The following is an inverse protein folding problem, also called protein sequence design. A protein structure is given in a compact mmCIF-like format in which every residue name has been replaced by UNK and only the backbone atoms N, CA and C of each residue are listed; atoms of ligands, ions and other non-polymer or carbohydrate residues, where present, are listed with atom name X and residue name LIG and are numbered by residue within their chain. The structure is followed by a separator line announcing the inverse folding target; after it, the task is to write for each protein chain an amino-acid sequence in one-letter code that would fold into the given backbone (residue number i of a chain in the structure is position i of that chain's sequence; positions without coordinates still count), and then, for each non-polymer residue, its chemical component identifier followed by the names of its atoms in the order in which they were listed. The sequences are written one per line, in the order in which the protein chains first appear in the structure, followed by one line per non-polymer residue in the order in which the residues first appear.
data_IF_808385803392
#
_entry.id   IF_808385803392
#
_cell.length_a   1.000
_cell.length_b   1.000
_cell.length_c   1.000
_cell.angle_alpha   90.00
_cell.angle_beta   90.00
_cell.angle_gamma   90.00
#
_symmetry.space_group_name_H-M   'P 1'
#
loop_
_entity.id
_entity.type
_entity.pdbx_description
1 polymer ?
#
# COMPACT_ATOMS: atom_id res chain seq x y z
N UNK A 1 3.05 1.47 28.90
CA UNK A 1 3.67 1.15 27.79
C UNK A 1 5.01 1.37 28.45
N UNK A 2 5.84 0.63 27.56
CA UNK A 2 7.57 0.38 27.77
C UNK A 2 7.95 2.07 27.56
N UNK A 3 8.74 2.22 27.44
CA UNK A 3 9.79 3.69 27.11
C UNK A 3 9.86 3.57 25.93
N UNK A 4 9.66 4.07 25.18
CA UNK A 4 10.12 3.71 23.15
C UNK A 4 11.58 4.08 23.08
N UNK A 5 12.14 2.89 22.92
CA UNK A 5 13.73 2.63 23.14
C UNK A 5 13.77 3.99 21.85
N UNK A 6 14.67 5.08 22.40
CA UNK A 6 15.13 5.74 21.30
C UNK A 6 15.84 5.47 20.37
N UNK A 7 15.53 5.79 19.20
CA UNK A 7 15.81 4.63 17.57
C UNK A 7 17.29 4.99 17.41
N UNK A 8 18.31 4.06 17.39
CA UNK A 8 19.57 4.15 17.04
C UNK A 8 20.14 5.14 16.15
N UNK A 9 19.03 5.15 14.59
CA UNK A 9 19.82 5.89 13.71
C UNK A 9 18.17 6.88 14.02
N UNK A 10 18.79 8.42 13.98
CA UNK A 10 17.63 9.45 13.72
C UNK A 10 17.50 10.40 12.62
N UNK A 11 18.79 10.34 11.70
CA UNK A 11 19.25 11.29 10.83
C UNK A 11 18.42 10.47 9.32
N UNK A 12 17.25 11.60 9.14
CA UNK A 12 16.24 11.21 7.83
C UNK A 12 17.60 10.61 6.61
N UNK A 13 18.51 11.51 6.08
CA UNK A 13 19.50 11.40 4.80
C UNK A 13 19.92 9.39 5.11
N UNK A 14 20.24 9.15 6.48
CA UNK A 14 21.28 8.17 6.76
C UNK A 14 19.57 6.94 6.66
N UNK A 15 18.51 6.95 7.05
CA UNK A 15 17.40 6.45 6.85
C UNK A 15 17.12 6.06 5.22
N UNK A 16 16.82 7.14 4.78
CA UNK A 16 16.75 7.19 3.23
C UNK A 16 17.54 5.89 2.85
N UNK A 17 19.09 6.68 2.84
CA UNK A 17 20.02 5.84 2.39
C UNK A 17 19.55 4.11 2.51
N UNK A 18 19.58 3.74 3.60
CA UNK A 18 19.29 2.85 4.20
C UNK A 18 17.99 1.95 3.12
N UNK A 19 17.12 2.53 3.75
CA UNK A 19 15.57 2.28 2.47
C UNK A 19 15.92 2.02 1.13
N UNK A 20 16.52 2.94 0.37
CA UNK A 20 17.10 3.19 -1.01
C UNK A 20 17.89 1.65 -0.99
N UNK A 21 19.10 1.52 0.04
CA UNK A 21 20.07 0.48 -0.85
C UNK A 21 19.15 -0.45 0.10
N UNK A 22 18.44 -0.78 0.65
CA UNK A 22 17.29 -2.17 0.22
C UNK A 22 16.43 -2.55 -0.45
N UNK A 23 15.98 -1.32 -1.08
CA UNK A 23 15.13 -1.30 -1.82
C UNK A 23 16.13 -1.71 -3.20
N UNK A 24 16.86 -0.86 -3.64
CA UNK A 24 17.79 -0.85 -4.68
C UNK A 24 18.21 -2.93 -4.71
N UNK A 25 18.93 -3.17 -3.73
CA UNK A 25 19.45 -4.71 -3.50
C UNK A 25 18.38 -5.84 -4.26
N UNK A 26 17.08 -5.22 -3.39
CA UNK A 26 15.87 -6.36 -3.44
C UNK A 26 15.40 -6.25 -5.12
N UNK A 27 15.31 -4.90 -5.63
CA UNK A 27 14.63 -4.76 -6.99
C UNK A 27 16.15 -5.75 -8.03
N UNK A 28 17.45 -5.09 -7.90
CA UNK A 28 18.88 -5.56 -8.57
C UNK A 28 18.45 -6.88 -8.48
N UNK A 29 18.72 -8.02 -7.58
CA UNK A 29 18.37 -9.08 -6.72
C UNK A 29 17.25 -9.88 -7.36
N UNK A 30 15.86 -9.36 -8.06
CA UNK A 30 15.01 -9.61 -8.21
C UNK A 30 14.95 -10.05 -9.81
N UNK A 31 15.85 -8.85 -10.35
CA UNK A 31 15.82 -8.65 -12.04
C UNK A 31 16.61 -9.30 -12.58
N UNK A 32 17.76 -10.28 -11.42
CA UNK A 32 18.52 -11.26 -12.04
C UNK A 32 18.23 -12.70 -12.64
N UNK A 33 18.10 -12.97 -13.78
CA UNK A 33 18.11 -14.20 -14.52
C UNK A 33 18.75 -15.40 -13.58
N UNK A 34 19.70 -15.50 -12.84
CA UNK A 34 20.22 -16.25 -12.53
C UNK A 34 19.20 -17.20 -11.84
N UNK A 35 19.63 -19.02 -11.50
CA UNK A 35 18.79 -19.90 -11.67
C UNK A 35 18.81 -20.16 -9.79
N UNK A 36 19.30 -19.39 -8.71
CA UNK A 36 19.08 -19.05 -7.54
C UNK A 36 18.24 -17.83 -7.49
N UNK A 37 18.32 -16.49 -7.76
CA UNK A 37 17.46 -15.56 -7.38
C UNK A 37 16.04 -16.08 -8.29
N UNK A 38 16.05 -16.73 -9.29
CA UNK A 38 14.86 -16.80 -10.23
C UNK A 38 14.30 -18.01 -9.08
N UNK A 39 14.75 -18.55 -8.03
CA UNK A 39 14.05 -19.60 -7.67
C UNK A 39 13.84 -19.31 -6.07
N UNK A 40 14.35 -18.66 -6.02
CA UNK A 40 14.05 -18.15 -4.04
C UNK A 40 12.83 -16.63 -4.54
N UNK A 41 13.30 -15.91 -5.82
CA UNK A 41 12.05 -15.29 -6.08
C UNK A 41 10.73 -15.98 -6.55
N UNK A 42 10.61 -16.87 -6.54
CA UNK A 42 9.12 -17.98 -7.16
C UNK A 42 8.51 -17.96 -5.95
N UNK A 43 9.17 -18.33 -4.59
CA UNK A 43 8.67 -18.37 -3.34
C UNK A 43 8.16 -17.17 -2.47
N UNK A 44 9.44 -16.27 -2.84
CA UNK A 44 9.38 -14.75 -1.86
C UNK A 44 8.86 -13.72 -2.29
N UNK A 45 7.88 -12.96 -2.72
CA UNK A 45 7.52 -11.78 -3.92
C UNK A 45 8.51 -10.91 -3.19
N UNK A 46 8.93 -10.29 -4.32
CA UNK A 46 10.32 -9.13 -3.82
C UNK A 46 9.48 -7.97 -3.33
N UNK A 47 8.01 -7.64 -3.56
CA UNK A 47 7.56 -6.79 -2.65
C UNK A 47 7.30 -6.96 -0.93
N UNK A 48 6.99 -8.25 -0.62
CA UNK A 48 6.74 -9.23 0.66
C UNK A 48 8.60 -8.55 1.28
N UNK A 49 9.52 -8.65 0.61
CA UNK A 49 11.00 -7.87 0.87
C UNK A 49 10.83 -6.40 1.35
N UNK A 50 10.25 -5.89 0.22
CA UNK A 50 10.75 -4.15 0.37
C UNK A 50 9.61 -4.04 1.26
N UNK A 51 8.69 -4.35 1.78
CA UNK A 51 7.76 -4.14 3.04
C UNK A 51 8.45 -4.86 4.23
N UNK A 52 8.77 -5.91 4.27
CA UNK A 52 9.05 -6.61 5.18
C UNK A 52 10.42 -6.51 5.91
N UNK A 53 11.14 -5.99 5.28
CA UNK A 53 12.71 -5.51 5.33
C UNK A 53 12.80 -4.23 6.23
N UNK A 54 12.33 -3.00 5.60
CA UNK A 54 11.85 -2.30 6.79
C UNK A 54 10.73 -1.97 8.09
N UNK A 55 10.44 -2.65 7.69
CA UNK A 55 9.23 -3.11 8.97
C UNK A 55 9.99 -3.77 9.88
N UNK A 56 10.68 -4.27 10.38
CA UNK A 56 11.69 -4.76 10.58
C UNK A 56 13.01 -4.50 11.78
N UNK A 57 13.40 -3.25 10.75
CA UNK A 57 14.70 -2.48 10.99
C UNK A 57 13.51 -1.26 11.92
N UNK A 58 12.11 -1.27 11.72
CA UNK A 58 11.56 -0.18 12.68
C UNK A 58 11.39 -1.15 13.84
N UNK A 59 10.81 -2.45 13.85
CA UNK A 59 10.79 -3.32 15.07
C UNK A 59 11.95 -3.26 15.60
N UNK A 60 12.82 -3.56 15.58
CA UNK A 60 14.28 -3.62 16.07
C UNK A 60 14.80 -2.17 16.67
N UNK A 61 13.95 -1.30 16.50
CA UNK A 61 14.62 0.06 17.17
C UNK A 61 15.85 0.53 16.64
N UNK A 62 16.03 0.31 15.23
CA UNK A 62 17.09 0.81 14.41
C UNK A 62 16.79 1.90 13.84
N UNK A 63 15.83 2.17 13.47
CA UNK A 63 14.73 2.97 12.61
C UNK A 63 13.63 3.89 13.16
N UNK A 64 13.31 5.17 13.68
CA UNK A 64 11.80 5.33 13.94
C UNK A 64 11.28 6.23 12.82
N UNK A 65 9.92 4.87 12.29
CA UNK A 65 9.44 5.89 11.27
C UNK A 65 8.24 6.47 11.92
N UNK A 66 8.06 7.09 12.66
CA UNK A 66 7.29 7.96 13.69
C UNK A 66 7.89 9.36 13.59
N UNK A 67 8.87 9.45 13.92
CA UNK A 67 10.15 10.63 13.98
C UNK A 67 10.48 10.89 12.44
N UNK A 68 10.76 10.05 12.13
CA UNK A 68 11.23 10.37 10.46
C UNK A 68 10.07 11.33 9.79
N UNK A 69 10.79 12.30 9.03
CA UNK A 69 10.09 13.33 8.47
C UNK A 69 10.16 12.63 6.78
N UNK A 70 10.51 11.55 6.48
CA UNK A 70 10.68 10.77 5.06
C UNK A 70 9.55 10.36 5.15
N UNK A 71 8.52 10.01 5.84
CA UNK A 71 7.18 9.69 5.58
C UNK A 71 6.19 10.75 5.39
N UNK A 72 6.15 11.89 6.30
CA UNK A 72 5.13 13.41 5.47
C UNK A 72 5.86 13.51 3.71
N UNK A 73 7.11 13.67 3.78
CA UNK A 73 7.58 14.09 2.28
C UNK A 73 7.04 13.32 0.92
N UNK A 74 6.94 11.48 1.52
CA UNK A 74 6.60 10.95 0.86
C UNK A 74 4.72 10.85 0.52
N UNK A 75 4.42 11.24 1.93
CA UNK A 75 3.05 11.62 1.25
C UNK A 75 2.18 12.15 0.86
N UNK A 76 2.98 13.47 1.07
CA UNK A 76 2.46 14.97 0.38
C UNK A 76 3.30 14.90 -0.71
N UNK A 77 4.56 14.79 -1.57
CA UNK A 77 5.24 14.90 -2.53
C UNK A 77 5.32 13.64 -2.92
N UNK A 78 5.53 12.62 -2.71
CA UNK A 78 6.02 11.59 -3.96
C UNK A 78 4.88 10.89 -4.35
N UNK A 79 3.73 10.55 -3.37
CA UNK A 79 2.81 9.81 -3.60
C UNK A 79 1.60 10.78 -4.94
N UNK A 80 1.51 12.10 -4.46
CA UNK A 80 0.56 12.90 -5.27
C UNK A 80 1.26 12.43 -6.31
N UNK A 81 2.60 12.91 -6.74
CA UNK A 81 3.36 12.83 -8.23
C UNK A 81 3.34 11.48 -8.40
N UNK A 82 3.71 10.41 -7.59
CA UNK A 82 3.43 9.20 -8.61
C UNK A 82 1.86 8.91 -8.86
N UNK A 83 0.93 9.10 -8.60
CA UNK A 83 -0.44 9.23 -8.91
C UNK A 83 -0.82 9.70 -10.52
N UNK A 84 0.15 11.30 -10.45
CA UNK A 84 0.21 12.18 -11.98
C UNK A 84 0.82 11.14 -12.61
N UNK A 85 1.89 10.84 -12.31
CA UNK A 85 2.51 10.34 -13.48
C UNK A 85 2.26 8.71 -14.17
N UNK A 86 1.01 8.07 -13.16
CA UNK A 86 0.36 7.18 -13.46
C UNK A 86 -0.48 7.53 -14.82
N UNK A 87 -1.79 8.06 -14.07
CA UNK A 87 -2.60 9.01 -15.16
C UNK A 87 -2.08 9.29 -16.43
N UNK A 88 -0.74 9.93 -16.50
CA UNK A 88 0.01 10.24 -17.92
C UNK A 88 0.41 9.43 -18.31
N UNK A 89 0.73 8.43 -17.95
CA UNK A 89 1.51 6.80 -18.29
C UNK A 89 0.34 6.14 -18.94
N UNK A 90 -0.78 6.20 -18.24
CA UNK A 90 -2.35 5.45 -19.17
C UNK A 90 -2.30 5.47 -20.88
N UNK A 91 -2.11 4.36 -21.60
CA UNK A 91 -1.90 4.15 -22.93
C UNK A 91 -3.71 4.00 -23.45
N UNK A 92 -4.08 5.31 -23.10
CA UNK A 92 -5.87 4.80 -23.54
C UNK A 92 -6.08 4.02 -25.23
N UNK A 93 -5.42 3.99 -25.85
CA UNK A 93 -5.42 3.21 -27.04
C UNK A 93 -4.96 1.96 -26.59
N UNK A 94 -4.39 1.20 -25.91
CA UNK A 94 -4.30 0.17 -25.43
C UNK A 94 -6.03 0.04 -24.82
N UNK A 95 -6.43 0.53 -24.01
CA UNK A 95 -7.67 0.84 -23.14
C UNK A 95 -8.63 0.23 -24.17
N UNK A 96 -8.67 1.27 -24.90
CA UNK A 96 -9.98 1.41 -26.56
C UNK A 96 -10.08 -0.35 -27.27
N UNK A 97 -8.62 -0.66 -27.48
CA UNK A 97 -8.61 -1.68 -28.70
C UNK A 97 -8.60 -2.99 -27.30
N UNK A 98 -8.48 -3.04 -25.92
CA UNK A 98 -9.69 -4.37 -25.45
C UNK A 98 -10.60 -4.19 -25.54
N UNK A 99 -11.56 -3.41 -26.38
CA UNK A 99 -13.07 -3.49 -26.37
C UNK A 99 -13.95 -3.25 -25.51
N UNK A 100 -15.09 -3.38 -25.86
CA UNK A 100 -16.26 -3.40 -25.05
C UNK A 100 -16.25 -4.36 -23.69
N UNK A 101 -15.98 -5.81 -24.20
CA UNK A 101 -16.08 -6.43 -22.90
C UNK A 101 -15.29 -6.23 -21.69
N UNK A 102 -14.26 -5.94 -22.09
CA UNK A 102 -13.15 -5.59 -20.94
C UNK A 102 -13.81 -4.54 -19.76
N UNK A 103 -14.20 -3.87 -20.62
CA UNK A 103 -14.61 -2.09 -20.32
C UNK A 103 -16.43 -2.61 -19.32
N UNK A 104 -16.76 -3.36 -20.05
CA UNK A 104 -18.59 -3.91 -19.26
C UNK A 104 -17.68 -4.56 -18.03
N UNK A 105 -16.84 -5.64 -18.09
CA UNK A 105 -16.20 -6.50 -16.91
C UNK A 105 -15.62 -5.65 -15.56
N UNK A 106 -14.70 -4.63 -16.22
CA UNK A 106 -14.51 -3.74 -15.41
C UNK A 106 -15.19 -3.16 -14.42
N UNK A 107 -16.31 -2.29 -15.34
CA UNK A 107 -17.48 -1.58 -14.82
C UNK A 107 -18.48 -2.29 -13.86
N UNK A 108 -18.83 -3.39 -14.04
CA UNK A 108 -19.56 -4.28 -13.37
C UNK A 108 -18.39 -5.28 -12.26
N UNK A 109 -17.10 -5.37 -11.94
CA UNK A 109 -16.16 -5.66 -11.41
C UNK A 109 -16.30 -4.29 -10.40
N UNK A 110 -16.03 -3.27 -10.61
CA UNK A 110 -16.16 -2.08 -9.61
C UNK A 110 -17.26 -1.74 -8.86
N UNK A 111 -18.13 -2.06 -9.60
CA UNK A 111 -19.45 -2.16 -9.25
C UNK A 111 -20.10 -2.88 -7.90
N UNK A 112 -19.43 -4.39 -8.45
CA UNK A 112 -19.51 -5.43 -7.30
C UNK A 112 -19.21 -5.16 -6.12
N UNK A 113 -17.71 -4.90 -6.47
CA UNK A 113 -16.70 -4.34 -5.19
C UNK A 113 -17.67 -3.42 -4.32
N UNK A 114 -17.74 -2.15 -4.62
CA UNK A 114 -19.04 -1.31 -3.97
C UNK A 114 -19.97 -1.90 -3.49
N UNK A 115 -20.50 -2.64 -3.71
CA UNK A 115 -21.91 -3.08 -3.40
C UNK A 115 -21.62 -4.35 -2.27
N UNK A 116 -20.61 -4.95 -2.73
CA UNK A 116 -20.08 -6.26 -1.57
C UNK A 116 -19.97 -5.71 -0.72
N UNK A 117 -19.04 -4.35 -0.75
CA UNK A 117 -18.36 -3.90 0.49
C UNK A 117 -19.37 -3.08 1.55
N UNK A 118 -20.53 -2.62 0.89
CA UNK A 118 -21.75 -2.05 0.98
C UNK A 118 -22.60 -3.18 2.17
N UNK A 119 -23.06 -4.32 1.77
CA UNK A 119 -23.50 -5.24 1.84
C UNK A 119 -22.64 -6.02 3.06
N UNK A 120 -21.75 -6.23 3.05
CA UNK A 120 -20.97 -6.87 4.03
C UNK A 120 -20.53 -6.15 5.16
N UNK A 121 -20.46 -4.62 4.86
CA UNK A 121 -20.55 -3.69 6.45
C UNK A 121 -22.12 -3.55 6.88
N UNK A 122 -22.89 -3.42 6.32
CA UNK A 122 -24.63 -3.99 6.49
C UNK A 122 -24.47 -5.38 7.41
N UNK A 123 -23.99 -6.20 7.09
CA UNK A 123 -24.03 -7.51 7.67
C UNK A 123 -23.16 -7.83 8.63
N UNK A 124 -22.29 -7.06 9.18
CA UNK A 124 -21.53 -7.07 10.28
C UNK A 124 -22.42 -6.05 10.95
N UNK A 125 -22.71 -5.26 11.24
CA UNK A 125 -23.30 -4.32 11.93
C UNK A 125 -24.23 -4.91 12.58
N UNK A 126 -25.03 -6.19 12.01
CA UNK A 126 -25.88 -6.50 12.39
C UNK A 126 -25.40 -7.61 13.13
N UNK A 127 -24.70 -8.67 12.69
CA UNK A 127 -24.07 -10.04 13.38
C UNK A 127 -23.06 -9.06 14.80
N UNK A 128 -22.01 -8.16 14.38
CA UNK A 128 -20.81 -8.11 15.31
C UNK A 128 -20.77 -6.05 15.00
N UNK A 129 -21.54 -5.58 15.76
CA UNK A 129 -21.60 -4.09 15.68
C UNK A 129 -20.75 -3.47 16.05
N UNK A 130 -19.99 -3.82 16.98
CA UNK A 130 -18.43 -3.93 17.85
C UNK A 130 -17.50 -3.73 16.46
N UNK A 131 -17.57 -4.36 15.68
CA UNK A 131 -16.01 -4.63 14.91
C UNK A 131 -16.14 -3.55 13.85
N UNK A 132 -17.87 -3.21 13.48
CA UNK A 132 -17.78 -2.31 12.09
C UNK A 132 -18.55 -0.70 12.74
N UNK A 133 -18.01 -0.15 14.16
CA UNK A 133 -18.24 0.89 15.34
C UNK A 133 -17.17 1.80 14.55
N UNK A 134 -17.66 3.24 14.84
CA UNK A 134 -16.62 4.36 14.66
C UNK A 134 -16.53 4.40 13.25
N UNK A 135 -14.86 5.16 13.00
CA UNK A 135 -14.78 5.36 11.86
C UNK A 135 -13.58 4.11 10.83
N UNK A 136 -14.59 2.86 11.27
CA UNK A 136 -14.13 1.64 10.55
C UNK A 136 -14.30 1.53 9.26
N UNK A 137 -15.45 1.82 8.84
CA UNK A 137 -15.96 2.37 6.87
C UNK A 137 -14.76 3.03 6.59
N UNK A 138 -13.97 4.16 7.18
CA UNK A 138 -13.06 4.54 6.35
C UNK A 138 -12.04 3.68 5.83
N UNK A 139 -11.58 2.89 6.77
CA UNK A 139 -10.65 1.83 6.31
C UNK A 139 -11.05 0.74 5.30
N UNK A 140 -12.44 0.18 5.61
CA UNK A 140 -12.78 -0.38 4.48
C UNK A 140 -13.02 0.22 3.63
N UNK A 141 -13.18 1.81 3.29
CA UNK A 141 -12.88 2.09 1.34
C UNK A 141 -11.39 1.99 1.12
N UNK A 142 -10.45 1.95 1.97
CA UNK A 142 -9.25 1.58 1.47
C UNK A 142 -9.00 0.59 1.01
N UNK A 143 -9.46 -0.94 1.40
CA UNK A 143 -9.62 -2.19 1.04
C UNK A 143 -10.45 -1.89 -0.64
N UNK A 144 -11.69 -1.58 -0.16
CA UNK A 144 -12.50 -1.73 -1.48
C UNK A 144 -11.71 -0.68 -2.48
N UNK A 145 -11.43 0.09 -2.51
CA UNK A 145 -10.23 0.62 -3.17
C UNK A 145 -8.85 -0.52 -4.20
N UNK A 146 -8.44 -0.83 -2.93
CA UNK A 146 -7.19 -1.60 -3.34
C UNK A 146 -7.45 -3.08 -4.38
N UNK A 147 -8.93 -3.35 -4.20
CA UNK A 147 -9.61 -4.21 -4.84
C UNK A 147 -9.81 -3.71 -6.13
N UNK A 148 -10.16 -2.56 -6.31
CA UNK A 148 -10.84 -1.94 -7.74
C UNK A 148 -9.42 -1.68 -8.68
N UNK A 149 -8.69 -0.85 -7.70
CA UNK A 149 -7.18 -0.85 -8.47
C UNK A 149 -6.30 -0.77 -7.96
N UNK A 150 -5.67 -1.27 -7.02
CA UNK A 150 -4.70 -1.96 -6.28
C UNK A 150 -3.98 -1.18 -5.61
N UNK A 151 -2.96 -1.79 -5.10
CA UNK A 151 -2.27 -0.50 -3.56
C UNK A 151 -2.11 0.89 -3.73
N UNK A 152 -1.80 1.82 -5.36
CA UNK A 152 -2.06 3.38 -5.67
C UNK A 152 -3.38 3.68 -5.41
N UNK A 153 -4.51 2.64 -5.86
CA UNK A 153 -6.17 3.42 -5.19
C UNK A 153 -6.21 3.37 -3.53
N UNK A 154 -5.37 2.01 -3.16
CA UNK A 154 -5.59 1.91 -1.70
C UNK A 154 -4.94 3.47 -1.13
N UNK A 155 -4.28 3.20 -1.50
CA UNK A 155 -3.24 4.76 -0.85
C UNK A 155 -4.13 6.29 -1.23
N UNK A 156 -4.70 6.25 -2.59
CA UNK A 156 -5.30 7.66 -2.64
C UNK A 156 -6.90 7.57 -1.73
N UNK A 157 -7.56 6.13 -1.76
CA UNK A 157 -8.60 6.39 -0.87
C UNK A 157 -8.46 6.47 0.62
N UNK A 158 -7.25 6.10 1.46
CA UNK A 158 -6.63 6.64 2.41
C UNK A 158 -6.66 8.06 2.59
N UNK A 159 -5.92 9.04 1.63
CA UNK A 159 -5.74 10.04 1.47
C UNK A 159 -7.31 10.81 1.40
N UNK A 160 -8.51 10.09 0.67
CA UNK A 160 -9.33 10.84 -0.04
C UNK A 160 -10.66 10.53 1.44
N UNK A 161 -10.54 9.90 2.42
CA UNK A 161 -11.53 9.74 3.38
C UNK A 161 -10.45 10.06 4.93
N UNK A 162 -8.98 10.54 4.61
CA UNK A 162 -8.64 11.29 6.23
C UNK A 162 -8.08 10.08 7.06
N UNK A 163 -8.10 8.47 6.82
CA UNK A 163 -7.98 6.98 7.19
C UNK A 163 -6.80 7.51 8.20
N UNK A 164 -6.45 7.17 9.22
CA UNK A 164 -5.05 7.22 10.50
C UNK A 164 -4.73 5.93 9.80
N UNK A 165 -3.17 6.43 9.97
CA UNK A 165 -2.24 5.65 10.05
C UNK A 165 -1.99 4.11 10.75
N UNK A 166 -2.07 4.51 12.35
CA UNK A 166 -3.07 3.19 12.86
C UNK A 166 -3.68 2.76 12.34
N UNK A 167 -5.01 3.06 12.13
CA UNK A 167 -6.14 2.46 11.36
C UNK A 167 -5.46 1.98 9.81
N UNK A 168 -4.81 2.35 9.32
CA UNK A 168 -4.63 2.18 7.85
C UNK A 168 -3.95 0.61 8.40
N UNK A 169 -2.87 1.17 8.89
CA UNK A 169 -2.01 -0.95 9.16
C UNK A 169 -3.05 -1.99 9.49
N UNK A 170 -4.08 -1.89 9.82
CA UNK A 170 -5.15 -2.79 10.49
C UNK A 170 -5.61 -3.20 8.94
N UNK A 171 -5.97 -2.31 7.96
CA UNK A 171 -6.58 -2.79 6.67
C UNK A 171 -5.56 -3.02 5.50
#
# INVERSE_FOLDING_TARGET
MPPVSAAMITNDAVVFGMLATILGTVLWTAARPDGFWKKFYSYVPALLLCYLLPSLLNTLGIIDGADSRLYPMARDYLLPSSLVLLCVAIDFKAIVRLGPKAIIMFLTGTVGVMLGALVSFEAMRVIHPETVAGDTWRGMTTVAGSWIGGGANQAAMREVFDVDATMFGQF
#
